data_IF_326052079633
#
_entry.id   IF_326052079633
#
_cell.length_a   1.000
_cell.length_b   1.000
_cell.length_c   1.000
_cell.angle_alpha   90.00
_cell.angle_beta   90.00
_cell.angle_gamma   90.00
#
_symmetry.space_group_name_H-M   'P 1'
#
loop_
_entity.id
_entity.type
_entity.pdbx_description
1 polymer ?
#
# COMPACT_ATOMS: atom_id res chain seq x y z
N UNK A 1 16.64 9.23 11.03
CA UNK A 1 16.01 7.96 10.56
C UNK A 1 16.57 6.80 11.31
N UNK A 2 15.66 6.03 11.68
CA UNK A 2 16.05 4.83 12.00
C UNK A 2 16.92 4.46 11.23
N UNK A 3 18.12 4.05 12.13
CA UNK A 3 19.59 3.36 11.54
C UNK A 3 19.11 2.26 10.77
N UNK A 4 19.75 1.59 9.57
CA UNK A 4 19.81 0.80 9.05
C UNK A 4 19.80 -0.79 9.60
N UNK A 5 18.85 -2.00 10.13
CA UNK A 5 19.70 -2.63 10.97
C UNK A 5 18.55 -4.01 10.68
N UNK A 6 19.49 -5.14 11.20
CA UNK A 6 17.76 -6.25 10.94
C UNK A 6 16.76 -6.21 11.86
N UNK A 7 16.70 -5.63 13.13
CA UNK A 7 15.18 -5.05 13.57
C UNK A 7 14.45 -4.30 12.77
N UNK A 8 15.07 -2.98 12.06
CA UNK A 8 14.38 -2.09 11.46
C UNK A 8 13.76 -2.82 10.06
N UNK A 9 14.41 -3.79 9.35
CA UNK A 9 14.42 -4.39 8.62
C UNK A 9 13.14 -5.39 8.49
N UNK A 10 13.30 -6.02 9.71
CA UNK A 10 11.85 -7.18 10.27
C UNK A 10 10.42 -6.42 11.19
N UNK A 11 11.11 -5.28 11.15
CA UNK A 11 9.96 -4.13 11.92
C UNK A 11 9.45 -3.93 10.67
N UNK A 12 9.94 -3.30 9.09
CA UNK A 12 9.12 -3.30 8.10
C UNK A 12 8.54 -4.40 7.21
N UNK A 13 8.71 -5.41 7.33
CA UNK A 13 8.16 -6.60 7.16
C UNK A 13 6.54 -6.75 7.91
N UNK A 14 7.01 -6.59 9.40
CA UNK A 14 6.11 -6.95 10.37
C UNK A 14 4.20 -5.50 9.66
N UNK A 15 4.85 -4.95 9.61
CA UNK A 15 4.00 -3.34 9.16
C UNK A 15 3.38 -3.74 8.22
N UNK A 16 4.38 -3.85 6.75
CA UNK A 16 3.83 -4.01 5.57
C UNK A 16 3.23 -5.17 5.26
N UNK A 17 3.75 -5.86 6.53
CA UNK A 17 2.44 -7.55 6.14
C UNK A 17 1.07 -7.14 6.88
N UNK A 18 0.82 -6.38 7.75
CA UNK A 18 -0.27 -6.00 8.38
C UNK A 18 -1.00 -5.03 7.74
N UNK A 19 -0.10 -4.35 7.36
CA UNK A 19 -1.03 -3.13 6.12
C UNK A 19 -1.73 -3.88 4.82
N UNK A 20 -1.08 -4.94 4.46
CA UNK A 20 -1.55 -5.82 2.72
C UNK A 20 -2.55 -6.08 3.66
N UNK A 21 -2.66 -7.03 4.85
CA UNK A 21 -3.78 -8.16 5.56
C UNK A 21 -5.29 -6.90 5.53
N UNK A 22 -4.84 -5.77 6.03
CA UNK A 22 -5.67 -4.85 6.62
C UNK A 22 -6.11 -4.41 5.08
N UNK A 23 -5.47 -4.19 3.98
CA UNK A 23 -6.08 -3.72 2.70
C UNK A 23 -6.97 -4.41 2.28
N UNK A 24 -5.81 -5.89 1.89
CA UNK A 24 -6.83 -7.06 1.61
C UNK A 24 -8.48 -7.53 2.19
N UNK A 25 -8.02 -7.38 3.72
CA UNK A 25 -9.39 -7.72 4.63
C UNK A 25 -10.48 -6.78 4.11
N UNK A 26 -10.22 -5.38 4.23
CA UNK A 26 -11.20 -4.50 3.39
C UNK A 26 -11.78 -4.69 2.43
N UNK A 27 -10.75 -4.65 1.04
CA UNK A 27 -11.28 -4.93 -0.40
C UNK A 27 -12.12 -6.20 -0.94
N UNK A 28 -11.40 -7.47 0.14
CA UNK A 28 -12.03 -8.88 0.01
C UNK A 28 -13.01 -8.95 0.69
N UNK A 29 -13.46 -8.67 1.87
CA UNK A 29 -14.43 -9.44 2.70
C UNK A 29 -15.21 -8.24 3.43
N UNK A 30 -14.80 -6.81 3.62
CA UNK A 30 -15.94 -5.44 4.32
C UNK A 30 -16.57 -5.17 2.84
N UNK A 31 -15.72 -4.70 2.29
CA UNK A 31 -16.60 -4.23 0.83
C UNK A 31 -17.53 -4.84 0.23
N UNK A 32 -17.40 -5.92 -0.33
CA UNK A 32 -17.98 -6.81 -0.69
C UNK A 32 -19.68 -6.84 0.29
N UNK A 33 -18.97 -7.43 1.79
CA UNK A 33 -20.18 -7.95 2.75
C UNK A 33 -21.01 -6.42 3.15
N UNK A 34 -20.64 -4.63 2.34
CA UNK A 34 -21.17 -4.25 2.76
C UNK A 34 -22.03 -3.27 1.59
N UNK A 35 -22.08 -4.54 0.26
CA UNK A 35 -22.31 -4.01 -1.19
C UNK A 35 -21.67 -3.54 -1.87
N UNK A 36 -20.66 -3.28 -1.17
CA UNK A 36 -19.54 -2.24 -2.63
C UNK A 36 -18.60 -2.91 -3.56
N UNK A 37 -18.21 -2.62 -4.03
CA UNK A 37 -17.26 -3.66 -5.50
C UNK A 37 -15.85 -4.33 -4.28
N UNK A 38 -16.06 -5.58 -5.22
CA UNK A 38 -14.78 -6.65 -4.35
C UNK A 38 -13.34 -5.57 -5.23
N UNK A 39 -12.29 -6.09 -4.73
CA UNK A 39 -11.05 -5.66 -5.27
C UNK A 39 -10.50 -7.20 -5.77
N UNK A 40 -9.92 -6.93 -7.04
CA UNK A 40 -9.19 -7.84 -7.45
C UNK A 40 -7.64 -7.28 -7.34
N UNK A 41 -6.95 -7.86 -6.30
CA UNK A 41 -5.55 -6.95 -6.26
C UNK A 41 -4.32 -7.27 -6.63
N UNK A 42 -4.31 -8.60 -7.26
CA UNK A 42 -3.75 -9.66 -8.07
C UNK A 42 -3.82 -9.28 -9.36
N UNK A 43 -5.13 -9.05 -9.68
CA UNK A 43 -5.75 -8.69 -11.49
C UNK A 43 -4.65 -7.13 -11.88
N UNK A 44 -4.80 -6.68 -11.19
CA UNK A 44 -3.99 -5.44 -11.63
C UNK A 44 -2.07 -5.98 -11.87
N UNK A 45 -1.96 -6.56 -10.87
CA UNK A 45 -0.53 -6.93 -11.12
C UNK A 45 -0.73 -8.19 -12.44
N UNK A 46 -1.43 -9.16 -12.52
CA UNK A 46 -1.63 -9.47 -13.67
C UNK A 46 -1.13 -9.21 -14.94
N UNK A 47 -2.23 -8.24 -14.79
CA UNK A 47 -2.35 -6.95 -16.47
C UNK A 47 -1.28 -6.31 -16.48
N UNK A 48 -0.52 -6.14 -15.46
CA UNK A 48 0.92 -5.62 -15.26
C UNK A 48 2.09 -6.38 -15.94
N UNK A 49 2.16 -7.52 -15.58
CA UNK A 49 2.97 -7.98 -15.83
C UNK A 49 2.80 -8.88 -17.18
N UNK A 50 1.25 -9.01 -17.55
CA UNK A 50 1.30 -9.79 -18.80
C UNK A 50 1.73 -8.60 -20.24
N UNK A 51 1.48 -7.09 -19.82
CA UNK A 51 1.49 -5.63 -20.46
C UNK A 51 3.20 -6.08 -20.77
N UNK A 52 4.20 -6.69 -19.89
CA UNK A 52 5.63 -6.50 -20.09
C UNK A 52 6.26 -8.44 -20.75
N UNK A 53 5.29 -8.92 -20.80
CA UNK A 53 5.17 -10.39 -22.00
C UNK A 53 5.86 -11.42 -20.27
N UNK A 54 5.46 -11.34 -19.36
CA UNK A 54 6.07 -11.86 -18.22
C UNK A 54 5.19 -12.50 -17.65
N UNK A 55 5.24 -13.99 -16.98
CA UNK A 55 4.48 -14.83 -16.06
C UNK A 55 3.47 -14.19 -15.84
N UNK A 56 2.05 -14.26 -15.81
CA UNK A 56 1.06 -13.79 -15.14
C UNK A 56 0.02 -14.49 -14.41
N UNK A 57 0.04 -15.68 -14.16
CA UNK A 57 -1.24 -16.39 -13.64
C UNK A 57 -1.19 -15.69 -12.49
N UNK A 58 -1.95 -16.16 -11.24
CA UNK A 58 -2.57 -16.19 -10.21
C UNK A 58 -1.90 -15.81 -9.31
N UNK A 59 -0.75 -16.96 -9.06
CA UNK A 59 0.42 -16.84 -8.12
C UNK A 59 1.52 -15.72 -8.48
N UNK A 60 1.77 -15.56 -10.00
CA UNK A 60 2.50 -14.56 -10.00
C UNK A 60 1.81 -13.08 -9.37
N UNK A 61 0.55 -12.69 -9.93
CA UNK A 61 -0.30 -11.45 -9.40
C UNK A 61 -0.25 -11.32 -7.86
N UNK A 62 -0.40 -12.44 -7.25
CA UNK A 62 -0.44 -12.44 -5.59
C UNK A 62 0.98 -12.37 -5.13
N UNK A 63 2.04 -12.95 -5.64
CA UNK A 63 2.88 -12.35 -5.71
C UNK A 63 3.78 -11.03 -5.32
N UNK A 64 3.38 -10.72 -6.60
CA UNK A 64 3.57 -9.38 -6.98
C UNK A 64 2.80 -8.39 -6.03
N UNK A 65 1.57 -8.32 -6.45
CA UNK A 65 0.69 -7.61 -5.38
C UNK A 65 1.46 -7.55 -3.76
N UNK A 66 1.54 -8.58 -2.88
CA UNK A 66 1.42 -9.16 -1.87
C UNK A 66 2.83 -8.86 -1.52
N UNK A 67 3.97 -9.14 -1.78
CA UNK A 67 5.28 -9.60 -1.68
C UNK A 67 6.07 -8.52 -2.26
N UNK A 68 6.24 -8.34 -3.42
CA UNK A 68 6.99 -7.10 -3.54
C UNK A 68 6.28 -5.86 -3.34
N UNK A 69 5.23 -5.34 -3.42
CA UNK A 69 4.81 -4.16 -3.74
C UNK A 69 4.03 -3.64 -2.19
N UNK A 70 3.14 -4.87 -1.74
CA UNK A 70 2.52 -4.49 -0.15
C UNK A 70 3.51 -4.97 0.66
N UNK A 71 4.46 -5.97 1.15
CA UNK A 71 5.59 -5.95 1.63
C UNK A 71 6.61 -5.53 2.04
N UNK A 72 7.31 -5.14 0.91
CA UNK A 72 7.96 -4.48 0.37
C UNK A 72 8.79 -2.99 -0.10
N UNK A 73 7.93 -3.06 -1.24
CA UNK A 73 7.99 -1.79 -2.13
C UNK A 73 7.65 -0.06 -1.23
N UNK A 74 5.54 -0.76 -0.50
CA UNK A 74 5.36 0.65 0.47
C UNK A 74 5.83 1.03 1.55
N UNK A 75 6.22 -0.12 2.02
CA UNK A 75 6.90 0.58 3.31
C UNK A 75 8.39 0.97 3.14
N UNK A 76 9.36 0.44 2.20
CA UNK A 76 10.09 1.15 2.11
C UNK A 76 10.13 2.75 1.18
N UNK A 77 9.02 2.91 0.34
CA UNK A 77 8.69 4.03 -0.18
C UNK A 77 8.01 5.53 1.16
N UNK A 78 7.60 4.70 1.86
CA UNK A 78 6.92 5.09 3.08
C UNK A 78 8.95 6.01 4.12
N UNK A 79 9.73 4.99 4.40
CA UNK A 79 10.70 5.21 5.02
C UNK A 79 11.69 5.91 4.02
N UNK A 80 12.14 5.54 3.33
CA UNK A 80 13.16 6.52 2.59
C UNK A 80 12.72 7.14 1.40
N UNK A 81 11.11 7.68 0.63
CA UNK A 81 11.32 8.84 0.34
C UNK A 81 10.50 9.80 0.73
N UNK A 82 8.77 9.33 0.92
CA UNK A 82 8.05 10.16 1.46
C UNK A 82 8.23 10.46 2.88
N UNK A 83 8.37 9.80 3.95
CA UNK A 83 8.94 10.29 5.25
C UNK A 83 9.88 11.47 5.65
N UNK A 84 10.53 11.02 4.58
CA UNK A 84 11.64 12.15 4.94
C UNK A 84 11.55 13.46 4.04
N UNK A 85 10.69 13.52 2.74
CA UNK A 85 9.65 14.44 1.88
C UNK A 85 9.22 15.22 3.02
N UNK A 86 7.88 14.92 3.74
CA UNK A 86 7.25 15.57 4.03
C UNK A 86 7.61 16.31 5.37
N UNK A 87 8.78 15.66 6.15
CA UNK A 87 9.54 15.99 7.36
C UNK A 87 10.35 17.54 6.81
N UNK A 88 10.97 17.39 5.52
CA UNK A 88 11.44 18.59 5.09
C UNK A 88 10.75 19.97 4.79
N UNK A 89 9.10 19.17 4.10
CA UNK A 89 8.09 20.47 3.95
C UNK A 89 7.43 20.81 4.82
N UNK A 90 6.95 19.75 5.48
CA UNK A 90 5.81 20.23 6.75
C UNK A 90 6.61 20.31 7.91
N UNK A 91 7.47 19.53 8.22
CA UNK A 91 7.83 19.38 9.42
C UNK A 91 7.17 18.31 10.17
N UNK A 92 6.94 18.22 11.76
CA UNK A 92 6.48 17.63 12.44
C UNK A 92 4.84 17.81 12.85
N UNK A 93 4.49 18.78 12.34
CA UNK A 93 3.07 19.69 12.92
C UNK A 93 1.89 19.04 12.52
N UNK A 94 2.06 17.59 11.88
CA UNK A 94 1.17 17.52 11.54
C UNK A 94 0.34 15.55 12.32
N UNK A 95 1.73 15.11 13.18
CA UNK A 95 1.36 14.39 13.84
C UNK A 95 1.91 13.20 12.66
N UNK A 96 1.56 11.68 13.30
CA UNK A 96 1.82 10.45 11.96
C UNK A 96 0.45 10.25 10.97
N UNK A 97 -0.55 10.51 11.79
CA UNK A 97 -1.89 9.95 11.31
C UNK A 97 -2.62 11.08 9.67
N UNK A 98 -2.65 12.30 9.58
CA UNK A 98 -2.49 12.98 8.39
C UNK A 98 -1.50 12.55 7.45
N UNK A 99 -0.32 12.10 7.42
CA UNK A 99 1.05 11.99 6.61
C UNK A 99 0.94 10.53 6.13
N UNK A 100 0.33 9.54 6.81
CA UNK A 100 -0.43 8.67 6.85
C UNK A 100 -1.13 8.27 5.78
N UNK A 101 -2.17 8.79 5.90
CA UNK A 101 -3.23 8.69 5.25
C UNK A 101 -3.41 9.50 3.68
N UNK A 102 -2.27 10.37 3.99
CA UNK A 102 -1.60 11.23 2.31
C UNK A 102 -0.87 10.14 1.48
N UNK A 103 -0.31 10.08 2.44
CA UNK A 103 0.70 8.68 1.95
C UNK A 103 -0.26 7.60 1.19
N UNK A 104 -1.04 7.19 2.04
CA UNK A 104 -1.93 6.07 1.31
C UNK A 104 -2.87 6.70 0.07
N UNK A 105 -3.29 7.55 -0.19
CA UNK A 105 -3.75 8.31 -1.32
C UNK A 105 -2.63 8.62 -2.49
N UNK A 106 -1.84 9.08 -1.83
CA UNK A 106 -0.31 8.32 -2.86
C UNK A 106 -0.04 7.48 -2.98
N UNK A 107 -0.34 6.36 -2.96
CA UNK A 107 -0.81 4.96 -3.50
C UNK A 107 -1.82 4.60 -4.28
N UNK A 108 -2.71 4.90 -3.79
CA UNK A 108 -4.19 4.93 -4.74
C UNK A 108 -3.77 5.36 -6.09
N UNK A 109 -3.52 6.99 -6.09
CA UNK A 109 -3.09 7.54 -7.36
C UNK A 109 -1.88 6.83 -8.17
N UNK A 110 -1.01 6.25 -7.66
CA UNK A 110 0.12 5.62 -7.98
C UNK A 110 -0.61 4.49 -8.82
N UNK A 111 -1.22 2.97 -7.75
CA UNK A 111 -1.72 2.18 -8.45
C UNK A 111 -2.36 2.39 -9.18
N UNK A 112 -3.99 3.08 -8.87
CA UNK A 112 -4.82 3.02 -9.62
C UNK A 112 -5.07 3.74 -10.42
N UNK A 113 -4.45 5.22 -10.66
CA UNK A 113 -4.12 6.38 -11.79
C UNK A 113 -3.25 5.58 -12.65
N UNK A 114 -1.83 5.42 -11.90
CA UNK A 114 -0.55 4.77 -13.15
C UNK A 114 -0.45 3.80 -13.67
N UNK A 115 -0.36 2.64 -12.26
CA UNK A 115 -0.02 1.20 -12.76
C UNK A 115 -1.45 0.79 -13.71
N UNK A 116 -2.37 1.14 -13.98
CA UNK A 116 -3.73 1.26 -14.49
C UNK A 116 -3.48 1.25 -16.27
N UNK A 117 -2.77 2.61 -15.95
CA UNK A 117 -2.89 3.35 -17.41
C UNK A 117 -1.86 2.21 -18.25
N UNK A 118 -0.54 2.19 -17.51
CA UNK A 118 0.80 1.41 -18.09
C UNK A 118 0.42 -0.01 -18.04
N UNK A 119 -0.53 -0.67 -17.37
CA UNK A 119 -1.19 -2.09 -17.56
C UNK A 119 -2.42 -2.33 -18.85
N UNK A 120 -2.42 -1.33 -19.36
CA UNK A 120 -2.97 -1.27 -20.85
C UNK A 120 -4.67 -1.15 -20.23
N UNK A 121 -5.05 -0.77 -18.98
CA UNK A 121 -6.18 -0.86 -18.23
C UNK A 121 -7.01 0.86 -18.61
N UNK A 122 -8.62 1.14 -18.51
CA UNK A 122 -8.61 2.11 -18.06
C UNK A 122 -8.00 3.27 -17.30
N UNK A 123 -7.49 4.27 -17.36
CA UNK A 123 -6.84 5.44 -16.66
C UNK A 123 -8.15 5.52 -14.89
N UNK A 124 -8.15 5.31 -14.17
CA UNK A 124 -8.49 5.20 -12.62
C UNK A 124 -9.83 3.73 -12.72
N UNK A 125 -9.51 3.00 -13.74
CA UNK A 125 -10.28 2.19 -13.91
C UNK A 125 -11.76 2.62 -14.70
N UNK A 126 -12.17 4.31 -15.13
CA UNK A 126 -12.92 4.64 -15.70
C UNK A 126 -13.99 5.34 -13.69
N UNK A 127 -13.34 5.26 -13.12
CA UNK A 127 -14.05 6.19 -11.82
C UNK A 127 -14.75 4.80 -11.26
N UNK A 128 -14.44 4.10 -11.56
CA UNK A 128 -15.79 2.43 -11.39
C UNK A 128 -15.81 2.24 -9.66
N UNK A 129 -16.36 1.70 -9.01
CA UNK A 129 -16.89 1.11 -7.82
C UNK A 129 -15.92 0.60 -7.21
N UNK A 130 -14.66 -0.11 -8.30
CA UNK A 130 -13.33 -0.62 -7.59
C UNK A 130 -12.47 0.81 -7.16
N UNK A 131 -12.46 1.52 -7.87
CA UNK A 131 -11.72 2.78 -7.98
C UNK A 131 -12.03 2.98 -6.41
N UNK A 132 -12.87 3.88 -6.06
CA UNK A 132 -13.23 3.93 -4.67
C UNK A 132 -13.16 3.16 -3.05
N UNK A 133 -13.56 1.83 -3.43
CA UNK A 133 -12.77 1.14 -2.39
C UNK A 133 -11.98 0.98 -2.38
N UNK A 134 -10.70 1.14 -4.08
CA UNK A 134 -9.21 0.74 -3.72
C UNK A 134 -8.60 2.03 -2.58
N UNK A 135 -9.29 3.30 -2.74
CA UNK A 135 -9.11 4.40 -2.12
C UNK A 135 -8.89 4.51 -0.77
N UNK A 136 -10.18 4.08 -0.23
CA UNK A 136 -10.32 3.85 1.27
C UNK A 136 -9.11 2.35 1.40
N UNK A 137 -8.91 1.53 0.72
CA UNK A 137 -7.90 0.43 0.61
C UNK A 137 -6.58 1.02 0.99
N UNK A 138 -6.33 1.92 0.69
CA UNK A 138 -4.47 2.53 0.00
C UNK A 138 -4.77 3.29 1.64
N UNK A 139 -5.40 4.20 1.65
CA UNK A 139 -5.54 5.21 2.89
C UNK A 139 -5.58 3.91 4.32
N UNK A 140 -6.64 3.17 4.24
CA UNK A 140 -5.78 2.41 4.97
C UNK A 140 -4.64 1.02 5.61
N UNK A 141 -4.15 1.18 4.58
CA UNK A 141 -3.31 0.66 3.92
C UNK A 141 -1.70 1.53 4.82
N UNK A 142 -1.80 2.94 4.53
CA UNK A 142 -0.59 3.83 4.73
C UNK A 142 -1.22 3.90 6.58
N UNK A 143 -2.11 4.27 6.97
CA UNK A 143 -2.22 4.51 8.48
C UNK A 143 -2.30 3.40 9.17
N UNK A 144 -2.28 1.66 8.68
CA UNK A 144 -1.98 0.65 9.57
C UNK A 144 -0.38 0.82 9.51
N UNK A 145 -0.13 1.00 8.58
CA UNK A 145 1.85 0.99 8.38
C UNK A 145 2.72 1.14 9.37
N UNK A 146 2.05 2.69 9.48
CA UNK A 146 2.44 3.86 10.46
C UNK A 146 2.25 3.70 11.65
N UNK A 147 1.04 2.97 12.14
CA UNK A 147 0.70 2.48 13.64
C UNK A 147 1.40 1.79 13.60
N UNK A 148 1.55 0.79 12.98
CA UNK A 148 2.59 -0.45 13.09
C UNK A 148 4.03 -0.40 13.62
N UNK A 149 4.52 0.60 12.71
CA UNK A 149 6.03 1.40 13.05
C UNK A 149 6.40 2.31 14.36
N UNK A 150 5.07 2.80 14.26
CA UNK A 150 4.59 3.64 15.52
C UNK A 150 4.76 2.41 17.26
N UNK A 151 3.74 1.14 17.08
CA UNK A 151 3.42 0.55 18.05
C UNK A 151 4.84 -0.26 18.46
N UNK A 152 5.35 -0.91 17.47
CA UNK A 152 6.41 -1.79 18.03
C UNK A 152 8.33 -0.45 17.86
N UNK A 153 7.96 0.68 17.21
CA UNK A 153 9.30 1.24 18.48
C UNK A 153 8.50 1.84 19.56
N UNK A 154 7.85 2.28 20.19
CA UNK A 154 7.20 2.38 21.30
C UNK A 154 7.63 1.14 22.35
N UNK A 155 7.83 -0.32 21.69
CA UNK A 155 8.04 -1.51 22.41
C UNK A 155 9.08 -1.53 22.83
N UNK A 156 10.39 -1.46 21.78
CA UNK A 156 12.09 -1.24 21.55
C UNK A 156 12.02 -0.44 22.39
N UNK A 157 11.52 0.49 23.47
CA UNK A 157 12.16 1.13 24.27
C UNK A 157 11.60 1.28 26.18
N UNK A 158 11.07 -0.33 25.83
CA UNK A 158 10.69 -0.68 27.62
C UNK A 158 11.40 -1.52 27.82
#
# INVERSE_FOLDING_TARGET
MPKMSIATIGLMFIAGFMATNAFDFWGQVVSPGLGYANLSPHGLAKSLLGKFGLPNGDFAGYFFHFYLVGLIGYPIGWLFIFEPIWKRVLGVKFGWFVPSAVYGFGLWVFAIGGITSIAGLPFFLNFSGITWVALVGHVLYGIVLVAMLRLMAAKGRG
#
